data_IF_751179573477
#
_entry.id   IF_751179573477
#
_cell.length_a   1.000
_cell.length_b   1.000
_cell.length_c   1.000
_cell.angle_alpha   90.00
_cell.angle_beta   90.00
_cell.angle_gamma   90.00
#
_symmetry.space_group_name_H-M   'P 1'
#
loop_
_entity.id
_entity.type
_entity.pdbx_description
1 polymer ?
#
# COMPACT_ATOMS: atom_id res chain seq x y z
N UNK A 1 -13.67 -20.18 -28.92
CA UNK A 1 -13.48 -19.05 -27.36
C UNK A 1 -12.17 -20.15 -27.24
N UNK A 2 -11.26 -18.76 -27.12
CA UNK A 2 -9.90 -19.25 -26.28
C UNK A 2 -10.28 -19.35 -24.80
N UNK A 3 -9.94 -20.30 -24.03
CA UNK A 3 -10.51 -20.31 -22.41
C UNK A 3 -9.38 -19.50 -22.17
N UNK A 4 -10.04 -18.67 -21.49
CA UNK A 4 -9.12 -17.55 -20.63
C UNK A 4 -8.54 -18.27 -19.56
N UNK A 5 -6.89 -18.36 -19.26
CA UNK A 5 -6.47 -18.78 -18.43
C UNK A 5 -7.00 -18.49 -16.74
N UNK A 6 -7.04 -19.55 -15.87
CA UNK A 6 -7.88 -19.47 -14.64
C UNK A 6 -6.64 -18.63 -13.62
N UNK A 7 -5.21 -18.35 -14.14
CA UNK A 7 -4.16 -18.31 -13.33
C UNK A 7 -4.37 -16.46 -13.64
N UNK A 8 -4.55 -16.22 -14.73
CA UNK A 8 -4.19 -14.67 -15.61
C UNK A 8 -5.69 -14.51 -14.77
N UNK A 9 -6.73 -14.53 -14.94
CA UNK A 9 -7.49 -13.88 -13.85
C UNK A 9 -8.09 -13.62 -12.02
N UNK A 10 -7.20 -14.91 -11.96
CA UNK A 10 -6.74 -15.01 -10.13
C UNK A 10 -5.44 -13.60 -10.53
N UNK A 11 -4.54 -13.82 -10.79
CA UNK A 11 -3.31 -12.52 -10.87
C UNK A 11 -4.37 -10.84 -11.31
N UNK A 12 -4.89 -11.05 -12.13
CA UNK A 12 -5.63 -9.47 -12.59
C UNK A 12 -6.40 -9.09 -11.03
N UNK A 13 -7.14 -10.14 -10.33
CA UNK A 13 -7.94 -9.80 -9.62
C UNK A 13 -6.92 -8.81 -8.37
N UNK A 14 -5.93 -10.11 -7.76
CA UNK A 14 -5.11 -9.40 -7.09
C UNK A 14 -4.34 -8.34 -7.62
N UNK A 15 -4.16 -7.63 -8.65
CA UNK A 15 -3.78 -6.37 -8.83
C UNK A 15 -5.10 -5.63 -8.39
N UNK A 16 -6.13 -5.55 -9.13
CA UNK A 16 -7.19 -4.88 -8.27
C UNK A 16 -7.51 -4.57 -7.17
N UNK A 17 -6.96 -5.44 -6.52
CA UNK A 17 -7.60 -5.56 -4.88
C UNK A 17 -5.85 -4.65 -4.14
N UNK A 18 -4.60 -5.08 -4.77
CA UNK A 18 -3.88 -4.00 -4.98
C UNK A 18 -4.23 -2.84 -5.06
N UNK A 19 -4.86 -2.21 -5.96
CA UNK A 19 -4.87 -0.99 -6.04
C UNK A 19 -6.28 -0.53 -5.30
N UNK A 20 -7.18 -0.76 -5.08
CA UNK A 20 -8.16 -0.95 -3.86
C UNK A 20 -7.14 -0.44 -2.46
N UNK A 21 -6.39 -1.38 -1.78
CA UNK A 21 -5.95 -0.80 -0.75
C UNK A 21 -4.75 0.26 -1.14
N UNK A 22 -4.22 0.51 -1.59
CA UNK A 22 -3.62 1.75 -2.15
C UNK A 22 -4.23 3.13 -1.50
N UNK A 23 -5.27 2.77 -2.63
CA UNK A 23 -6.47 4.20 -2.47
C UNK A 23 -7.21 3.95 -1.20
N UNK A 24 -7.36 2.80 -0.01
CA UNK A 24 -8.01 2.80 0.99
C UNK A 24 -6.87 3.27 2.16
N UNK A 25 -5.99 2.85 1.59
CA UNK A 25 -4.69 3.60 2.88
C UNK A 25 -4.46 5.17 2.61
N UNK A 26 -4.37 5.76 1.02
CA UNK A 26 -4.69 7.12 0.99
C UNK A 26 -5.44 7.84 1.55
N UNK A 27 -6.67 7.24 1.68
CA UNK A 27 -7.78 7.96 2.42
C UNK A 27 -7.26 7.90 3.62
N UNK A 28 -6.88 6.94 4.21
CA UNK A 28 -7.52 6.86 5.30
C UNK A 28 -5.95 8.37 6.20
N UNK A 29 -4.92 8.13 5.11
CA UNK A 29 -4.11 9.48 5.66
C UNK A 29 -4.33 10.95 4.92
N UNK A 30 -5.13 10.98 4.10
CA UNK A 30 -6.64 11.82 4.08
C UNK A 30 -7.16 12.36 5.10
N UNK A 31 -7.37 11.54 5.60
CA UNK A 31 -8.47 11.59 7.06
C UNK A 31 -7.48 12.32 8.38
N UNK A 32 -6.42 11.19 8.34
CA UNK A 32 -5.40 11.96 9.15
C UNK A 32 -4.94 13.21 9.21
N UNK A 33 -4.47 13.71 8.00
CA UNK A 33 -4.25 15.43 7.31
C UNK A 33 -4.96 16.26 8.37
N UNK A 34 -6.65 15.85 7.95
CA UNK A 34 -7.65 16.64 8.51
C UNK A 34 -7.63 16.98 9.78
N UNK A 35 -7.46 15.53 10.88
CA UNK A 35 -7.59 15.43 12.02
C UNK A 35 -6.03 15.90 12.87
N UNK A 36 -5.64 16.16 12.22
CA UNK A 36 -3.94 16.37 12.48
C UNK A 36 -3.29 17.67 11.60
N UNK A 37 -3.85 18.89 12.04
CA UNK A 37 -3.42 19.89 10.89
C UNK A 37 -1.85 20.48 10.90
N UNK A 38 -1.69 20.81 12.41
CA UNK A 38 -0.03 20.65 12.26
C UNK A 38 0.76 19.63 11.61
N UNK A 39 0.40 18.92 11.41
CA UNK A 39 1.29 17.78 10.51
C UNK A 39 0.44 17.14 9.39
N UNK A 40 -0.33 18.02 8.96
CA UNK A 40 -1.07 17.89 7.33
C UNK A 40 -0.31 17.22 6.36
N UNK A 41 0.59 17.89 5.84
CA UNK A 41 2.16 18.13 5.36
C UNK A 41 2.49 16.74 4.99
N UNK A 42 2.93 16.25 5.97
CA UNK A 42 3.69 14.57 6.48
C UNK A 42 2.26 13.89 5.81
N UNK A 43 0.59 13.78 6.43
CA UNK A 43 -0.03 13.15 6.25
C UNK A 43 -0.42 13.21 4.55
N UNK A 44 -0.44 14.20 3.63
CA UNK A 44 -1.12 15.04 2.76
C UNK A 44 0.09 13.96 1.65
N UNK A 45 1.22 14.05 1.70
CA UNK A 45 2.72 13.71 1.32
C UNK A 45 2.40 11.96 1.18
N UNK A 46 2.47 11.04 2.57
CA UNK A 46 1.81 9.85 1.68
C UNK A 46 0.81 9.60 1.53
N UNK A 47 -0.25 10.53 1.37
CA UNK A 47 -1.52 9.85 0.75
C UNK A 47 -1.05 9.89 -0.84
N UNK A 48 -0.72 10.99 -1.41
CA UNK A 48 -0.17 11.09 -2.68
C UNK A 48 0.61 10.44 -2.61
N UNK A 49 1.49 9.75 -2.82
CA UNK A 49 2.22 8.59 -2.98
C UNK A 49 1.69 7.62 -3.08
N UNK A 50 0.84 7.22 -2.07
CA UNK A 50 -0.31 5.69 -2.25
C UNK A 50 -0.87 5.97 -3.84
N UNK A 51 -1.58 7.31 -3.68
CA UNK A 51 -2.27 7.25 -4.65
C UNK A 51 -1.60 7.15 -6.72
N UNK A 52 -0.40 7.80 -6.64
CA UNK A 52 1.10 6.76 -7.51
C UNK A 52 1.24 5.55 -7.53
N UNK A 53 1.23 4.85 -6.22
CA UNK A 53 1.26 3.38 -5.65
C UNK A 53 -0.08 2.56 -6.79
N UNK A 54 -0.92 3.20 -6.58
CA UNK A 54 -2.30 2.77 -7.25
C UNK A 54 -2.07 3.28 -8.29
N UNK A 55 -1.82 4.53 -9.61
CA UNK A 55 -1.39 4.48 -10.51
C UNK A 55 -0.47 3.38 -11.45
N UNK A 56 0.72 3.11 -10.52
CA UNK A 56 1.76 2.31 -10.76
C UNK A 56 1.21 0.21 -11.30
N UNK A 57 0.33 0.16 -10.08
CA UNK A 57 -0.56 -1.13 -10.35
C UNK A 57 -1.50 -0.84 -11.42
N UNK A 58 -1.91 -0.25 -11.73
CA UNK A 58 -2.67 0.41 -13.10
C UNK A 58 -2.63 0.26 -14.10
N UNK A 59 -1.20 1.13 -14.23
CA UNK A 59 0.18 0.48 -15.32
C UNK A 59 0.28 -0.68 -15.75
N UNK A 60 0.67 -1.43 -14.57
CA UNK A 60 0.90 -2.93 -14.37
C UNK A 60 -0.11 -3.79 -15.15
N UNK A 61 -1.48 -3.25 -14.75
CA UNK A 61 -2.35 -4.22 -15.05
C UNK A 61 -2.84 -3.98 -16.66
N UNK A 62 -2.69 -2.93 -17.23
CA UNK A 62 -2.98 -2.80 -18.48
C UNK A 62 -1.96 -2.99 -19.69
N UNK A 63 -0.48 -3.39 -19.16
CA UNK A 63 0.70 -3.81 -20.15
C UNK A 63 0.29 -5.43 -20.16
N UNK A 64 -1.05 -5.67 -19.48
CA UNK A 64 -1.28 -7.67 -20.07
C UNK A 64 0.08 -8.39 -19.87
N UNK A 65 -0.55 -9.46 -18.89
CA UNK A 65 0.77 -10.02 -18.13
C UNK A 65 1.37 -11.14 -19.30
N UNK A 66 2.40 -10.61 -19.82
CA UNK A 66 3.02 -11.49 -20.74
C UNK A 66 4.63 -11.38 -20.29
N UNK A 67 5.27 -12.60 -20.99
CA UNK A 67 6.58 -12.18 -20.39
C UNK A 67 7.41 -12.11 -19.27
N UNK A 68 8.61 -11.48 -18.54
CA UNK A 68 8.94 -12.03 -17.48
C UNK A 68 7.71 -11.43 -15.96
N UNK A 69 7.04 -10.75 -16.59
CA UNK A 69 6.26 -10.63 -15.34
C UNK A 69 5.13 -11.55 -14.88
N UNK A 70 5.18 -13.20 -16.05
CA UNK A 70 4.22 -13.94 -15.46
C UNK A 70 5.49 -15.14 -14.21
N UNK A 71 6.83 -14.36 -14.43
CA UNK A 71 7.72 -14.60 -13.34
C UNK A 71 7.51 -14.19 -11.85
N UNK A 72 6.54 -13.29 -11.86
CA UNK A 72 6.29 -12.62 -10.64
C UNK A 72 5.52 -12.94 -9.58
N UNK A 73 5.81 -12.97 -8.16
CA UNK A 73 4.88 -13.70 -7.57
C UNK A 73 4.21 -12.51 -6.45
N UNK A 74 3.17 -12.57 -6.58
CA UNK A 74 2.37 -11.77 -5.73
C UNK A 74 1.90 -12.31 -4.35
N UNK A 75 1.90 -11.27 -3.92
CA UNK A 75 0.86 -11.41 -2.06
C UNK A 75 -0.10 -12.62 -1.97
N UNK A 76 0.04 -13.46 -1.20
CA UNK A 76 -1.32 -14.20 -1.40
C UNK A 76 -3.20 -13.34 -0.86
N UNK A 77 -3.80 -13.24 -1.97
CA UNK A 77 -5.25 -12.83 -2.13
C UNK A 77 -5.27 -12.83 -0.79
N UNK A 78 -5.54 -13.46 0.13
CA UNK A 78 -6.35 -13.48 1.60
C UNK A 78 -4.97 -12.92 2.85
N UNK A 79 -4.00 -12.65 2.06
CA UNK A 79 -3.64 -11.32 2.89
C UNK A 79 -4.03 -10.04 2.70
N UNK A 80 -3.96 -9.67 1.23
CA UNK A 80 -4.81 -8.20 0.59
C UNK A 80 -6.11 -8.70 0.89
N UNK A 81 -6.83 -9.12 1.42
CA UNK A 81 -8.29 -9.36 1.71
C UNK A 81 -8.33 -8.77 3.46
N UNK A 82 -7.32 -8.99 4.16
CA UNK A 82 -7.09 -8.96 5.56
C UNK A 82 -6.80 -7.58 5.32
N UNK A 83 -5.62 -6.94 5.28
CA UNK A 83 -5.63 -5.70 5.13
C UNK A 83 -6.11 -4.59 4.73
N UNK A 84 -7.42 -5.14 3.07
CA UNK A 84 -8.44 -4.57 3.01
C UNK A 84 -9.71 -3.86 4.21
N UNK A 85 -10.00 -5.37 4.42
CA UNK A 85 -10.47 -5.64 5.61
C UNK A 85 -10.28 -4.71 7.47
N UNK A 86 -8.96 -4.42 7.40
CA UNK A 86 -8.44 -3.85 8.91
C UNK A 86 -8.54 -2.33 8.53
N UNK A 87 -8.15 -1.37 6.75
CA UNK A 87 -8.75 -0.37 6.46
C UNK A 87 -10.40 0.29 6.53
N UNK A 88 -10.84 -0.94 6.30
CA UNK A 88 -12.23 -0.47 6.45
C UNK A 88 -12.76 -0.43 8.32
N UNK A 89 -11.79 -1.28 9.34
CA UNK A 89 -12.26 -1.40 10.28
C UNK A 89 -11.76 0.30 10.73
N UNK A 90 -10.50 0.69 10.27
CA UNK A 90 -9.76 1.89 10.56
C UNK A 90 -11.26 3.45 10.41
N UNK A 91 -11.72 3.34 9.44
CA UNK A 91 -12.62 4.23 8.44
C UNK A 91 -13.75 3.78 9.88
N UNK A 92 -14.33 3.16 9.89
CA UNK A 92 -15.39 3.03 11.00
C UNK A 92 -15.08 3.67 12.30
N UNK A 93 -13.71 3.19 12.93
CA UNK A 93 -13.47 4.16 13.69
C UNK A 93 -13.34 5.44 13.53
N UNK A 94 -12.70 5.94 12.61
CA UNK A 94 -12.41 7.24 12.36
C UNK A 94 -13.87 8.45 12.31
N UNK A 95 -15.11 7.49 12.18
CA UNK A 95 -16.08 7.87 12.67
C UNK A 95 -17.17 8.22 13.69
N UNK A 96 -16.40 6.89 14.17
CA UNK A 96 -17.42 6.91 15.66
C UNK A 96 -16.41 7.61 16.83
N UNK A 97 -14.82 7.66 16.77
CA UNK A 97 -13.94 8.24 17.69
C UNK A 97 -12.86 9.34 17.41
N UNK A 98 -12.05 9.71 17.67
CA UNK A 98 -10.79 10.68 17.62
C UNK A 98 -9.52 9.63 17.90
N UNK A 99 -8.51 9.65 17.12
CA UNK A 99 -7.38 9.34 17.41
C UNK A 99 -6.51 10.38 18.44
N UNK A 100 -5.46 9.75 19.15
CA UNK A 100 -4.53 10.17 18.48
C UNK A 100 -3.01 10.71 17.91
N UNK A 101 -2.47 11.34 17.88
CA UNK A 101 -1.51 11.35 16.65
C UNK A 101 -0.33 10.07 16.92
N UNK A 102 0.13 9.44 18.11
CA UNK A 102 0.18 8.55 18.27
C UNK A 102 -0.28 7.35 17.92
N UNK A 103 -1.57 7.04 18.21
CA UNK A 103 -2.27 5.79 17.71
C UNK A 103 -2.14 6.08 16.43
N UNK A 104 -2.41 6.93 15.21
CA UNK A 104 -2.59 7.34 13.78
C UNK A 104 -1.31 6.87 13.73
N UNK A 105 0.18 7.11 14.25
CA UNK A 105 1.21 6.73 13.20
C UNK A 105 1.30 4.69 13.67
N UNK A 106 0.83 4.35 14.85
CA UNK A 106 1.02 3.37 15.02
C UNK A 106 0.09 2.39 13.68
N UNK A 107 -0.97 3.33 13.52
CA UNK A 107 -1.91 2.53 12.39
C UNK A 107 -1.61 2.73 10.58
N UNK A 108 -0.80 3.69 11.02
CA UNK A 108 0.18 4.21 9.17
C UNK A 108 1.35 2.73 9.82
N UNK A 109 2.32 3.02 10.72
CA UNK A 109 3.28 1.85 10.67
C UNK A 109 2.67 0.74 10.58
N UNK A 110 1.42 0.19 11.18
CA UNK A 110 0.98 -1.39 10.63
C UNK A 110 0.39 -1.39 9.38
N UNK A 111 -0.02 -0.45 8.83
CA UNK A 111 -0.50 -0.44 7.69
C UNK A 111 0.48 -0.96 6.42
N UNK A 112 1.70 -0.15 6.46
CA UNK A 112 3.11 -0.06 5.74
C UNK A 112 4.16 -1.72 5.87
N UNK A 113 3.88 -1.62 7.20
CA UNK A 113 4.88 -3.02 7.63
C UNK A 113 4.06 -4.33 7.12
N UNK A 114 2.46 -4.31 7.40
CA UNK A 114 1.99 -5.04 6.11
C UNK A 114 2.19 -5.26 4.94
N UNK A 115 1.91 -4.08 4.35
CA UNK A 115 2.05 -3.89 2.94
C UNK A 115 3.54 -4.61 2.80
N UNK A 116 4.58 -3.95 3.36
CA UNK A 116 6.19 -4.04 2.65
C UNK A 116 6.07 -5.22 3.12
N UNK A 117 6.01 -6.32 4.18
CA UNK A 117 5.77 -7.52 4.04
C UNK A 117 5.35 -8.46 3.24
N UNK A 118 4.13 -8.18 2.53
CA UNK A 118 3.23 -8.65 1.53
C UNK A 118 3.85 -8.36 0.00
N UNK A 119 4.50 -7.42 -0.26
CA UNK A 119 5.03 -6.92 -1.32
C UNK A 119 6.45 -7.23 -1.45
N UNK A 120 6.97 -8.57 -0.84
CA UNK A 120 8.25 -9.30 -1.14
C UNK A 120 7.88 -10.39 -2.33
N UNK A 121 7.60 -9.14 -3.44
CA UNK A 121 7.82 -9.82 -4.62
C UNK A 121 8.89 -10.17 -5.42
N UNK A 122 9.67 -11.88 -4.90
CA UNK A 122 10.87 -11.85 -5.83
C UNK A 122 10.69 -11.32 -7.41
N UNK A 123 11.12 -10.12 -7.69
CA UNK A 123 11.11 -9.73 -8.70
C UNK A 123 12.30 -9.67 -9.37
N UNK A 124 12.34 -10.11 -10.93
CA UNK A 124 13.64 -10.93 -11.42
C UNK A 124 14.58 -9.21 -11.86
N UNK A 125 16.27 -9.40 -11.84
CA UNK A 125 16.57 -8.56 -12.86
C UNK A 125 16.12 -7.98 -14.11
N UNK A 126 15.45 -7.20 -14.53
CA UNK A 126 14.80 -6.59 -15.54
C UNK A 126 14.72 -5.36 -16.28
N UNK A 127 14.38 -5.22 -17.01
CA UNK A 127 14.60 -3.55 -17.62
C UNK A 127 12.97 -3.10 -18.54
N UNK A 128 11.92 -4.51 -17.69
CA UNK A 128 10.86 -4.41 -17.77
C UNK A 128 10.10 -3.30 -17.02
N UNK A 129 9.40 -2.07 -18.11
CA UNK A 129 8.64 -0.98 -17.23
C UNK A 129 8.09 -1.40 -16.41
N UNK A 130 7.15 -2.87 -16.58
CA UNK A 130 6.22 -3.43 -15.34
C UNK A 130 7.21 -3.51 -14.25
N UNK A 131 8.08 -4.52 -14.07
CA UNK A 131 9.25 -4.51 -12.94
C UNK A 131 9.31 -3.72 -12.07
N UNK A 132 10.32 -2.28 -13.35
CA UNK A 132 10.63 -1.32 -12.98
C UNK A 132 9.38 -0.42 -12.06
N UNK A 133 7.88 -0.67 -12.13
CA UNK A 133 6.81 -0.03 -11.64
C UNK A 133 7.14 -0.89 -10.43
N UNK A 134 6.85 -2.41 -10.21
CA UNK A 134 6.41 -3.21 -9.13
C UNK A 134 7.54 -2.52 -8.15
N UNK A 135 8.90 -2.28 -8.57
CA UNK A 135 9.82 -2.46 -7.75
C UNK A 135 9.76 -0.72 -7.25
N UNK A 136 9.29 0.50 -7.90
CA UNK A 136 9.33 1.20 -7.42
C UNK A 136 7.62 1.41 -6.18
N UNK A 137 7.14 0.71 -6.17
CA UNK A 137 6.39 0.53 -5.49
C UNK A 137 7.19 -0.28 -4.08
N UNK A 138 7.59 -1.20 -4.14
CA UNK A 138 7.96 -2.27 -2.91
C UNK A 138 9.33 -0.62 -2.40
N UNK A 139 9.99 0.03 -2.92
CA UNK A 139 10.86 1.14 -2.59
C UNK A 139 9.82 2.10 -1.75
N UNK A 140 9.07 2.57 -2.19
CA UNK A 140 8.19 3.81 -1.80
C UNK A 140 7.82 2.98 -0.30
N UNK A 141 7.16 1.81 -0.43
CA UNK A 141 6.15 1.54 0.78
C UNK A 141 7.83 1.04 1.47
N UNK A 142 8.42 0.67 1.72
CA UNK A 142 10.01 0.64 2.34
C UNK A 142 10.50 2.25 2.86
N UNK A 143 10.06 3.30 2.38
CA UNK A 143 10.66 4.42 2.14
C UNK A 143 9.92 4.83 3.40
N UNK A 144 8.03 4.52 3.14
CA UNK A 144 7.05 5.06 4.32
C UNK A 144 7.43 4.51 5.63
N UNK A 145 7.67 3.28 6.04
CA UNK A 145 8.00 2.93 7.17
C UNK A 145 9.35 3.52 7.65
N UNK A 146 10.10 4.07 7.05
CA UNK A 146 11.35 4.41 7.28
C UNK A 146 10.89 6.16 7.73
N UNK A 147 9.96 6.57 7.29
CA UNK A 147 9.41 7.98 7.16
C UNK A 147 8.81 8.02 8.48
N UNK A 148 7.78 6.97 8.59
CA UNK A 148 7.00 7.17 9.47
C UNK A 148 7.78 6.67 11.26
N UNK A 149 8.05 5.82 11.24
CA UNK A 149 9.22 5.56 11.93
C UNK A 149 10.31 6.90 12.82
N UNK A 150 10.84 7.30 11.83
CA UNK A 150 11.60 8.81 12.17
C UNK A 150 10.61 10.64 12.03
N UNK A 151 9.71 10.14 11.78
CA UNK A 151 8.80 11.04 12.41
C UNK A 151 7.77 11.22 13.81
N UNK A 152 7.53 9.78 13.74
CA UNK A 152 7.79 9.32 14.94
C UNK A 152 7.83 9.54 16.50
N UNK A 153 9.44 9.30 16.15
CA UNK A 153 10.64 9.68 17.16
C UNK A 153 10.53 11.11 17.43
N UNK A 154 10.37 11.94 16.14
CA UNK A 154 10.71 13.63 16.23
C UNK A 154 9.20 14.14 16.86
N UNK A 155 8.32 13.07 16.79
CA UNK A 155 7.14 13.49 17.77
C UNK A 155 7.37 13.64 19.22
N UNK A 156 8.20 12.54 19.34
CA UNK A 156 8.60 11.62 21.04
C UNK A 156 7.88 10.83 21.93
N UNK A 157 7.82 9.80 20.70
CA UNK A 157 6.79 8.17 20.62
C UNK A 157 8.19 7.34 20.38
N UNK A 158 7.99 6.41 21.06
CA UNK A 158 8.72 5.23 21.52
C UNK A 158 8.09 4.54 19.76
N UNK A 159 8.93 3.70 19.14
CA UNK A 159 8.57 2.86 18.35
C UNK A 159 7.58 1.91 18.75
N UNK A 160 6.82 0.77 18.23
CA UNK A 160 5.86 -0.33 18.77
C UNK A 160 7.14 -1.22 18.99
N UNK A 161 6.62 -2.34 19.76
CA UNK A 161 7.60 -3.33 20.14
C UNK A 161 7.66 -4.52 19.61
#
# INVERSE_FOLDING_TARGET
MEQINPEYVARQKTLLECIDLEIAVSLIYREFSRLFPSESDFWIELALEEEDHARLYLAADMLQLTGEYAAVRFPPAAFITRTLAFTEQIKDHLQKRTFSLNEALDIALKLEKTVAESIVFELPESSDPVIANLRKIINGTEAHVDRIERFRMEKGFSLPG
#
